data_IF_604682666386
#
_entry.id   IF_604682666386
#
_cell.length_a   1.000
_cell.length_b   1.000
_cell.length_c   1.000
_cell.angle_alpha   90.00
_cell.angle_beta   90.00
_cell.angle_gamma   90.00
#
_symmetry.space_group_name_H-M   'P 1'
#
loop_
_entity.id
_entity.type
_entity.pdbx_description
1 polymer ?
#
# COMPACT_ATOMS: atom_id res chain seq x y z
N UNK A 1 -32.81 -0.10 10.99
CA UNK A 1 -33.59 0.50 11.93
C UNK A 1 -33.90 -0.78 13.17
N UNK A 2 -34.91 -1.84 12.92
CA UNK A 2 -35.72 -2.67 13.44
C UNK A 2 -34.64 -3.48 14.66
N UNK A 3 -33.63 -4.02 13.65
CA UNK A 3 -32.52 -4.75 14.04
C UNK A 3 -31.51 -4.48 14.80
N UNK A 4 -30.98 -3.06 14.61
CA UNK A 4 -30.41 -2.17 15.65
C UNK A 4 -31.02 -1.98 17.26
N UNK A 5 -32.35 -1.74 16.83
CA UNK A 5 -32.74 -1.26 18.07
C UNK A 5 -33.46 -3.06 18.95
N UNK A 6 -33.25 -3.96 18.26
CA UNK A 6 -32.94 -5.11 18.42
C UNK A 6 -31.97 -5.70 19.55
N UNK A 7 -30.91 -5.11 18.97
CA UNK A 7 -29.45 -5.39 19.48
C UNK A 7 -29.15 -4.53 20.62
N UNK A 8 -29.15 -3.41 20.38
CA UNK A 8 -29.51 -2.30 21.47
C UNK A 8 -30.13 -2.62 22.99
N UNK A 9 -31.58 -3.03 22.96
CA UNK A 9 -32.42 -3.81 23.83
C UNK A 9 -31.97 -5.25 24.33
N UNK A 10 -31.01 -5.80 23.26
CA UNK A 10 -30.38 -6.98 24.16
C UNK A 10 -29.06 -6.68 24.82
N UNK A 11 -28.62 -5.72 24.71
CA UNK A 11 -27.38 -5.00 24.82
C UNK A 11 -27.77 -4.28 26.46
N UNK A 12 -28.80 -3.50 26.44
CA UNK A 12 -29.24 -2.98 27.60
C UNK A 12 -29.75 -3.73 28.56
N UNK A 13 -30.34 -5.19 27.61
CA UNK A 13 -30.98 -6.21 29.26
C UNK A 13 -29.81 -7.15 29.51
N UNK A 14 -28.68 -7.49 29.13
CA UNK A 14 -27.40 -7.88 29.83
C UNK A 14 -26.45 -6.75 30.89
N UNK A 15 -26.51 -5.58 30.60
CA UNK A 15 -26.22 -4.27 31.12
C UNK A 15 -27.07 -3.95 32.16
N UNK A 16 -27.85 -4.54 32.92
CA UNK A 16 -28.34 -3.85 33.91
C UNK A 16 -27.90 -3.63 35.06
N UNK A 17 -27.22 -2.32 34.86
CA UNK A 17 -26.63 -1.54 36.00
C UNK A 17 -27.15 -1.49 37.38
N UNK A 18 -28.28 -1.80 37.26
CA UNK A 18 -29.28 -1.63 38.51
C UNK A 18 -29.19 -2.25 39.99
N UNK A 19 -28.47 -3.19 40.10
CA UNK A 19 -27.93 -4.33 40.81
C UNK A 19 -26.39 -4.51 41.01
N UNK A 20 -25.90 -3.69 41.94
CA UNK A 20 -24.61 -3.62 42.71
C UNK A 20 -24.61 -4.21 43.93
N UNK A 21 -23.70 -5.27 43.75
CA UNK A 21 -22.87 -6.13 45.43
C UNK A 21 -21.80 -5.55 45.33
N UNK A 22 -21.46 -4.84 46.79
CA UNK A 22 -20.82 -4.08 46.95
C UNK A 22 -19.50 -4.96 47.27
N UNK A 23 -18.51 -5.78 46.41
CA UNK A 23 -17.36 -6.51 46.96
C UNK A 23 -16.44 -6.35 45.57
N UNK A 24 -15.12 -6.28 46.45
CA UNK A 24 -13.96 -5.66 45.78
C UNK A 24 -13.39 -6.85 44.94
N UNK A 25 -13.00 -6.33 44.00
CA UNK A 25 -12.37 -7.07 42.64
C UNK A 25 -11.55 -6.04 42.13
N UNK A 26 -10.15 -6.12 42.28
CA UNK A 26 -9.13 -4.90 42.03
C UNK A 26 -8.33 -5.82 40.82
N UNK A 27 -8.56 -5.60 38.99
CA UNK A 27 -7.99 -6.67 38.65
C UNK A 27 -8.44 -6.86 36.95
N UNK A 28 -10.08 -6.80 36.80
CA UNK A 28 -10.63 -6.55 35.64
C UNK A 28 -11.12 -5.60 35.04
N UNK A 29 -11.17 -4.37 35.45
CA UNK A 29 -11.76 -3.48 35.23
C UNK A 29 -10.89 -2.90 33.90
N UNK A 30 -9.50 -2.81 33.66
CA UNK A 30 -8.74 -1.75 33.11
C UNK A 30 -8.87 -2.06 31.60
N UNK A 31 -9.10 -3.85 31.53
CA UNK A 31 -9.24 -4.58 30.07
C UNK A 31 -10.43 -4.51 29.56
N UNK A 32 -11.94 -4.66 30.66
CA UNK A 32 -13.30 -4.54 29.83
C UNK A 32 -13.36 -3.14 29.95
N UNK A 33 -13.21 -2.24 30.24
CA UNK A 33 -13.30 -0.85 29.88
C UNK A 33 -12.30 -0.64 28.41
N UNK A 34 -11.53 -1.15 27.99
CA UNK A 34 -10.56 -0.81 27.08
C UNK A 34 -11.40 -1.68 25.96
N UNK A 35 -12.39 -2.95 26.01
CA UNK A 35 -12.88 -3.39 25.35
C UNK A 35 -14.29 -2.69 24.72
N UNK A 36 -14.77 -2.44 25.90
CA UNK A 36 -15.96 -1.45 25.43
C UNK A 36 -15.98 -0.25 25.30
N UNK A 37 -14.79 0.48 25.24
CA UNK A 37 -14.60 1.67 24.44
C UNK A 37 -13.86 1.11 23.01
N UNK A 38 -13.48 0.47 22.86
CA UNK A 38 -13.34 -0.24 21.22
C UNK A 38 -14.56 -0.83 21.03
N UNK A 39 -15.49 -1.28 21.57
CA UNK A 39 -16.86 -1.48 20.60
C UNK A 39 -17.96 0.01 20.81
N UNK A 40 -17.62 0.78 21.52
CA UNK A 40 -18.40 1.88 21.56
C UNK A 40 -17.61 2.81 20.24
N UNK A 41 -16.58 2.58 20.28
CA UNK A 41 -15.63 3.44 18.78
C UNK A 41 -16.13 2.69 17.82
N UNK A 42 -16.22 1.40 17.71
CA UNK A 42 -17.06 0.90 16.49
C UNK A 42 -18.30 1.11 16.37
N UNK A 43 -19.17 1.25 16.94
CA UNK A 43 -20.17 1.45 17.15
C UNK A 43 -20.55 2.83 16.77
N UNK A 44 -19.97 4.19 17.44
CA UNK A 44 -20.03 5.25 16.66
C UNK A 44 -18.94 5.59 15.13
N UNK A 45 -18.43 5.02 14.89
CA UNK A 45 -18.14 4.90 13.58
C UNK A 45 -19.05 4.24 12.59
N UNK A 46 -20.02 3.00 12.85
CA UNK A 46 -20.90 2.87 12.16
C UNK A 46 -21.57 3.60 12.03
N UNK A 47 -22.51 4.29 13.00
CA UNK A 47 -23.47 5.14 13.31
C UNK A 47 -23.15 6.69 12.39
N UNK A 48 -21.60 6.88 12.09
CA UNK A 48 -21.52 8.41 10.88
C UNK A 48 -21.71 8.05 9.97
N UNK A 49 -22.63 8.07 9.65
CA UNK A 49 -23.39 7.07 7.96
C UNK A 49 -22.52 8.21 7.14
N UNK A 50 -21.46 8.87 7.64
CA UNK A 50 -21.23 10.09 6.63
C UNK A 50 -19.46 10.21 6.53
N UNK A 51 -19.47 8.95 7.65
CA UNK A 51 -17.77 8.57 7.16
C UNK A 51 -17.49 7.87 5.87
N UNK A 52 -16.35 8.87 5.08
CA UNK A 52 -16.04 7.89 3.94
C UNK A 52 -15.19 6.23 4.65
N UNK A 53 -15.38 4.66 4.15
CA UNK A 53 -14.50 3.86 4.76
C UNK A 53 -13.15 3.78 4.66
N UNK A 54 -12.37 3.20 5.07
CA UNK A 54 -10.81 3.77 4.93
C UNK A 54 -9.93 2.94 4.15
N UNK A 55 -9.65 3.23 3.05
CA UNK A 55 -8.74 2.01 2.27
C UNK A 55 -7.38 2.60 2.57
N UNK A 56 -6.56 1.22 2.43
CA UNK A 56 -4.92 1.55 2.56
C UNK A 56 -4.70 1.43 1.29
N UNK A 57 -3.46 2.01 1.12
CA UNK A 57 -2.37 2.13 0.13
C UNK A 57 -1.20 2.37 0.70
N UNK A 58 -0.33 0.74 -0.63
CA UNK A 58 0.91 1.27 0.05
C UNK A 58 1.63 1.62 -1.43
N UNK A 59 2.40 2.66 -1.65
CA UNK A 59 3.32 3.21 -2.85
C UNK A 59 4.44 3.06 -2.57
N UNK A 60 4.89 2.44 -4.25
CA UNK A 60 6.74 2.06 -4.35
C UNK A 60 6.92 2.26 -5.62
N UNK A 61 7.88 2.79 -5.82
CA UNK A 61 8.69 2.33 -7.16
C UNK A 61 9.58 1.69 -7.64
N UNK A 62 9.56 0.83 -8.68
CA UNK A 62 9.99 -0.59 -9.21
C UNK A 62 11.40 -0.66 -8.29
N UNK A 63 11.76 -2.01 -8.00
CA UNK A 63 12.78 -2.20 -6.75
C UNK A 63 13.50 -1.60 -6.28
N UNK A 64 12.13 -0.70 -5.74
CA UNK A 64 11.90 -0.12 -4.11
C UNK A 64 11.80 -1.46 -2.59
N UNK A 65 11.81 -3.00 -3.09
CA UNK A 65 11.61 -3.88 -1.71
C UNK A 65 10.12 -3.70 -1.84
N UNK A 66 9.21 -3.40 -2.96
CA UNK A 66 7.61 -3.39 -2.67
C UNK A 66 6.99 -4.34 -2.75
N UNK A 67 7.31 -5.12 -3.50
CA UNK A 67 6.89 -6.87 -3.53
C UNK A 67 7.16 -7.90 -2.34
N UNK A 68 8.28 -7.94 -1.67
CA UNK A 68 8.51 -8.37 -0.23
C UNK A 68 7.80 -8.07 0.42
N UNK A 69 7.70 -6.69 0.85
CA UNK A 69 6.40 -5.53 2.07
C UNK A 69 5.32 -6.24 2.05
N UNK A 70 4.84 -6.13 0.35
CA UNK A 70 3.67 -7.02 0.52
C UNK A 70 3.44 -8.17 0.88
N UNK A 71 4.45 -9.17 0.61
CA UNK A 71 4.05 -10.25 0.98
C UNK A 71 3.78 -10.77 2.33
N UNK A 72 4.89 -9.95 2.94
CA UNK A 72 4.09 -10.00 4.69
C UNK A 72 3.54 -9.31 4.99
N UNK A 73 2.49 -8.53 4.60
CA UNK A 73 1.49 -7.79 4.86
C UNK A 73 0.31 -8.25 4.15
N UNK A 74 0.16 -9.38 3.32
CA UNK A 74 -0.86 -10.45 2.74
C UNK A 74 -0.73 -11.64 3.56
N UNK A 75 0.28 -11.43 4.51
CA UNK A 75 0.81 -12.85 5.23
C UNK A 75 -0.51 -12.67 6.77
N UNK A 76 -0.09 -11.25 7.25
CA UNK A 76 -1.18 -10.81 8.26
C UNK A 76 -2.84 -11.39 8.16
N UNK A 77 -3.35 -11.66 9.25
CA UNK A 77 -4.56 -12.23 9.14
C UNK A 77 -5.46 -11.52 8.81
N UNK A 78 -6.52 -11.96 8.01
CA UNK A 78 -7.78 -11.18 7.36
C UNK A 78 -7.40 -9.72 6.92
N UNK A 79 -6.09 -9.77 6.04
CA UNK A 79 -5.39 -8.94 5.54
C UNK A 79 -5.32 -9.47 3.87
N UNK A 80 -6.56 -8.77 2.69
CA UNK A 80 -6.11 -9.01 1.56
C UNK A 80 -5.64 -8.14 0.76
N UNK A 81 -4.59 -8.49 0.01
CA UNK A 81 -3.57 -7.37 -0.87
C UNK A 81 -3.77 -7.77 -2.37
N UNK A 82 -4.56 -6.44 -3.13
CA UNK A 82 -4.27 -6.79 -4.13
C UNK A 82 -2.64 -5.63 -4.68
N UNK A 83 -2.14 -6.09 -5.59
CA UNK A 83 -0.55 -5.73 -5.86
C UNK A 83 -0.71 -5.09 -7.61
N UNK A 84 -0.03 -4.41 -7.54
CA UNK A 84 0.59 -3.46 -8.72
C UNK A 84 -1.28 -2.79 -9.40
N UNK A 85 -2.17 -2.17 -8.71
CA UNK A 85 -3.55 -1.77 -9.35
C UNK A 85 -2.82 -0.75 -9.63
N UNK A 86 -3.49 -0.42 -11.08
CA UNK A 86 -3.17 1.39 -11.72
C UNK A 86 -4.63 1.43 -12.91
N UNK A 87 -5.19 2.27 -13.46
CA UNK A 87 -6.14 2.01 -14.11
C UNK A 87 -5.39 2.77 -15.74
N UNK A 88 -4.14 3.40 -15.95
CA UNK A 88 -3.80 3.73 -16.55
C UNK A 88 -2.25 2.91 -17.19
N UNK A 89 -1.91 1.79 -16.91
CA UNK A 89 -0.66 1.00 -16.51
C UNK A 89 -0.36 0.89 -18.23
N UNK A 90 0.03 1.06 -19.12
CA UNK A 90 0.48 0.31 -20.57
C UNK A 90 1.23 -0.16 -20.43
N UNK A 91 2.44 -0.32 -19.39
CA UNK A 91 3.95 -1.83 -19.23
C UNK A 91 3.56 -3.42 -19.97
N UNK A 92 2.12 -3.21 -20.15
CA UNK A 92 2.15 -4.64 -20.31
C UNK A 92 1.30 -5.01 -21.45
N UNK A 93 0.67 -3.54 -22.26
CA UNK A 93 0.00 -3.62 -23.45
C UNK A 93 0.88 -3.68 -24.94
N UNK A 94 0.51 -4.49 -25.53
CA UNK A 94 1.03 -4.40 -27.31
C UNK A 94 0.30 -4.60 -27.67
N UNK A 95 -0.09 -3.49 -28.62
CA UNK A 95 -1.46 -3.28 -29.57
C UNK A 95 -1.19 -3.70 -30.62
N UNK A 96 0.14 -4.79 -31.29
CA UNK A 96 0.20 -5.62 -32.26
C UNK A 96 0.33 -6.85 -31.62
N UNK A 97 -0.07 -7.32 -30.74
CA UNK A 97 0.33 -8.35 -30.35
C UNK A 97 -0.41 -8.74 -28.77
N UNK A 98 -1.92 -8.68 -28.62
CA UNK A 98 -2.64 -8.56 -27.57
C UNK A 98 -2.27 -9.97 -26.80
N UNK A 99 -2.62 -9.34 -25.72
CA UNK A 99 -2.05 -10.35 -24.84
C UNK A 99 -3.58 -10.76 -24.00
N UNK A 100 -3.38 -12.30 -24.00
CA UNK A 100 -4.52 -13.06 -23.68
C UNK A 100 -4.76 -12.78 -22.36
N UNK A 101 -5.82 -11.96 -21.99
CA UNK A 101 -6.80 -11.65 -20.32
C UNK A 101 -8.31 -11.46 -20.35
N UNK A 102 -8.70 -12.28 -20.64
CA UNK A 102 -9.62 -12.54 -20.62
C UNK A 102 -10.91 -12.27 -19.41
N UNK A 103 -9.96 -11.35 -18.68
CA UNK A 103 -10.87 -10.73 -17.06
C UNK A 103 -10.86 -9.51 -17.50
N UNK A 104 -9.70 -9.27 -17.90
CA UNK A 104 -9.29 -7.86 -17.63
C UNK A 104 -9.82 -6.68 -19.01
N UNK A 105 -11.14 -6.25 -18.79
CA UNK A 105 -12.35 -5.39 -19.23
C UNK A 105 -11.48 -4.20 -19.57
N UNK A 106 -10.98 -3.43 -18.99
CA UNK A 106 -9.74 -2.27 -19.54
C UNK A 106 -8.92 -2.66 -20.79
N UNK A 107 -7.93 -2.95 -20.69
CA UNK A 107 -7.04 -3.85 -21.69
C UNK A 107 -7.83 -4.33 -22.81
N UNK A 108 -8.99 -4.86 -22.79
CA UNK A 108 -10.26 -5.82 -24.00
C UNK A 108 -10.39 -4.36 -24.54
N UNK A 109 -10.71 -3.63 -23.91
CA UNK A 109 -11.47 -2.45 -24.54
C UNK A 109 -10.44 -1.26 -24.94
N UNK A 110 -9.42 -1.08 -24.62
CA UNK A 110 -7.85 -0.71 -25.12
C UNK A 110 -7.51 -1.27 -26.75
N UNK A 111 -7.68 -2.67 -26.38
CA UNK A 111 -7.54 -3.24 -27.35
C UNK A 111 -8.21 -3.20 -28.90
N UNK A 112 -9.69 -3.35 -28.47
CA UNK A 112 -10.76 -2.99 -29.50
C UNK A 112 -11.05 -1.73 -29.93
N UNK A 113 -10.31 -0.69 -29.62
CA UNK A 113 -10.19 0.68 -29.80
C UNK A 113 -11.32 1.51 -29.66
N UNK A 114 -12.16 0.88 -28.40
CA UNK A 114 -13.15 1.93 -27.71
C UNK A 114 -12.66 3.56 -27.68
N UNK A 115 -13.43 4.37 -28.37
CA UNK A 115 -13.36 5.79 -28.24
C UNK A 115 -13.36 6.04 -26.39
N UNK A 116 -12.63 6.73 -26.36
CA UNK A 116 -12.05 7.38 -24.58
C UNK A 116 -11.98 6.29 -23.42
N UNK A 117 -10.97 4.78 -24.26
CA UNK A 117 -10.92 4.31 -22.98
C UNK A 117 -9.95 4.22 -21.99
N UNK A 118 -9.55 5.62 -21.43
CA UNK A 118 -8.94 5.77 -20.74
C UNK A 118 -10.03 6.31 -19.44
N UNK A 119 -11.21 6.95 -19.68
CA UNK A 119 -11.97 7.62 -19.20
C UNK A 119 -13.27 6.18 -19.03
N UNK A 120 -13.41 5.24 -19.51
CA UNK A 120 -13.33 4.12 -19.29
C UNK A 120 -12.67 3.58 -18.44
N UNK A 121 -11.84 3.15 -18.26
CA UNK A 121 -10.77 2.38 -17.47
C UNK A 121 -10.68 2.80 -15.84
N UNK A 122 -10.82 4.15 -15.96
CA UNK A 122 -11.20 5.01 -14.77
C UNK A 122 -12.20 4.29 -13.75
N UNK A 123 -13.30 4.29 -14.65
CA UNK A 123 -15.09 3.73 -14.14
C UNK A 123 -14.95 2.70 -13.86
N UNK A 124 -13.86 2.00 -14.74
CA UNK A 124 -14.20 0.23 -14.16
C UNK A 124 -13.31 -0.22 -13.21
N UNK A 125 -12.03 0.70 -13.18
CA UNK A 125 -11.09 0.74 -11.73
C UNK A 125 -11.88 1.17 -10.35
N UNK A 126 -12.26 1.94 -10.72
CA UNK A 126 -12.77 2.90 -9.32
C UNK A 126 -14.17 1.63 -8.99
N UNK A 127 -15.36 1.51 -9.93
CA UNK A 127 -16.15 0.53 -9.45
C UNK A 127 -15.70 -1.27 -8.94
N UNK A 128 -14.86 -1.02 -9.25
CA UNK A 128 -14.19 -2.90 -9.41
C UNK A 128 -13.32 -2.46 -7.58
N UNK A 129 -12.68 -1.27 -7.31
CA UNK A 129 -11.87 -0.96 -5.83
C UNK A 129 -13.19 -1.12 -5.06
N UNK A 130 -14.49 -0.70 -5.19
CA UNK A 130 -15.59 -0.57 -4.74
C UNK A 130 -16.05 -1.59 -4.11
N UNK A 131 -16.34 -2.59 -5.32
CA UNK A 131 -17.19 -3.73 -5.12
C UNK A 131 -16.34 -5.14 -4.46
N UNK A 132 -14.68 -5.01 -4.77
CA UNK A 132 -13.68 -5.61 -4.14
C UNK A 132 -13.31 -5.21 -2.31
N UNK A 133 -13.79 -3.76 -1.71
CA UNK A 133 -13.72 -3.24 -0.63
C UNK A 133 -14.89 -3.87 -0.01
N UNK A 134 -16.02 -3.94 -0.83
CA UNK A 134 -17.19 -4.39 0.12
C UNK A 134 -17.34 -5.58 0.55
N UNK A 135 -16.74 -6.48 -0.71
CA UNK A 135 -16.94 -7.77 -0.44
C UNK A 135 -15.99 -8.23 0.71
N UNK A 136 -14.67 -7.67 0.64
CA UNK A 136 -13.85 -8.31 1.59
C UNK A 136 -14.12 -7.72 3.18
N UNK A 137 -15.00 -6.79 2.70
CA UNK A 137 -15.10 -6.25 4.89
C UNK A 137 -16.87 -6.91 4.90
N UNK A 138 -17.02 -7.51 3.76
CA UNK A 138 -18.23 -8.19 4.28
C UNK A 138 -17.67 -9.86 5.19
N UNK A 139 -16.74 -10.38 4.55
CA UNK A 139 -16.22 -10.76 5.49
C UNK A 139 -15.40 -11.04 6.68
N UNK A 140 -15.36 -9.77 7.23
CA UNK A 140 -14.63 -9.67 8.34
C UNK A 140 -13.33 -8.94 8.21
N UNK A 141 -12.29 -8.78 6.49
CA UNK A 141 -11.38 -9.00 6.59
C UNK A 141 -10.89 -6.88 5.92
N UNK A 142 -9.58 -6.72 6.09
CA UNK A 142 -9.39 -5.35 5.24
C UNK A 142 -8.60 -5.57 4.16
N UNK A 143 -9.14 -4.89 3.20
CA UNK A 143 -8.06 -4.43 1.83
C UNK A 143 -7.42 -3.49 1.84
N UNK A 144 -5.89 -4.08 1.59
CA UNK A 144 -4.72 -2.81 1.03
C UNK A 144 -4.95 -3.29 -0.41
N UNK A 145 -4.56 -1.79 -0.86
CA UNK A 145 -3.93 -2.20 -2.56
C UNK A 145 -2.48 -1.42 -2.49
N UNK A 146 -2.02 -2.05 -3.07
CA UNK A 146 0.19 -1.69 -3.81
C UNK A 146 -0.37 -1.29 -5.00
N UNK A 147 -0.40 -0.03 -5.25
CA UNK A 147 0.10 1.12 -6.24
C UNK A 147 0.88 0.21 -6.64
N UNK A 148 0.36 0.61 -8.26
CA UNK A 148 1.83 0.64 -9.43
C UNK A 148 1.93 2.00 -9.86
N UNK A 149 2.79 2.75 -8.95
CA UNK A 149 3.43 4.12 -8.95
C UNK A 149 4.22 3.99 -9.59
N UNK A 150 4.58 3.15 -10.33
CA UNK A 150 5.66 2.92 -11.34
C UNK A 150 5.19 3.48 -12.64
N UNK A 151 3.60 3.33 -12.52
CA UNK A 151 3.00 3.86 -14.17
C UNK A 151 3.08 5.42 -13.96
N UNK A 152 2.77 6.06 -12.91
CA UNK A 152 2.86 7.70 -12.69
C UNK A 152 3.94 7.97 -12.71
N UNK A 153 5.08 7.39 -12.05
CA UNK A 153 6.05 8.84 -11.75
C UNK A 153 7.03 8.26 -12.66
N UNK A 154 7.28 6.61 -13.26
CA UNK A 154 8.71 6.24 -14.39
C UNK A 154 8.02 6.38 -15.39
N UNK A 155 6.86 5.84 -16.46
CA UNK A 155 6.46 6.10 -17.34
C UNK A 155 6.10 7.46 -18.20
N UNK A 156 5.57 8.06 -18.06
CA UNK A 156 5.32 9.48 -18.59
C UNK A 156 6.09 10.45 -18.42
N UNK A 157 6.16 11.64 -19.60
CA UNK A 157 6.92 12.90 -19.40
C UNK A 157 6.41 13.46 -18.52
N UNK A 158 4.82 13.88 -18.05
CA UNK A 158 4.13 14.60 -17.27
C UNK A 158 4.16 13.74 -15.66
N UNK A 159 4.54 13.94 -15.07
CA UNK A 159 4.33 13.19 -13.69
C UNK A 159 2.82 14.24 -13.00
N UNK A 160 2.09 13.18 -12.24
CA UNK A 160 1.20 14.37 -12.01
C UNK A 160 1.14 14.09 -10.43
N UNK A 161 0.69 15.29 -9.95
CA UNK A 161 0.75 15.90 -8.86
C UNK A 161 0.57 15.32 -7.24
N UNK A 162 -0.17 14.10 -7.37
CA UNK A 162 -1.11 13.19 -6.97
C UNK A 162 -1.21 11.54 -7.52
N UNK A 163 -0.79 10.80 -6.91
CA UNK A 163 -1.03 9.21 -7.31
C UNK A 163 -2.69 8.95 -8.16
N UNK A 164 -2.60 8.83 -9.47
CA UNK A 164 -3.65 8.38 -10.11
C UNK A 164 -4.74 8.06 -9.47
N UNK A 165 -4.11 6.64 -9.09
CA UNK A 165 -5.39 5.28 -7.92
C UNK A 165 -5.66 6.29 -6.61
N UNK A 166 -5.30 7.21 -5.87
CA UNK A 166 -5.16 8.03 -4.83
C UNK A 166 -6.70 9.15 -5.57
N UNK A 167 -6.29 9.71 -6.44
CA UNK A 167 -6.88 10.59 -6.95
C UNK A 167 -8.21 9.91 -7.37
N UNK A 168 -8.44 8.65 -8.32
CA UNK A 168 -9.49 8.30 -8.52
C UNK A 168 -10.74 7.56 -7.19
N UNK A 169 -9.61 7.13 -5.83
CA UNK A 169 -10.40 6.50 -5.20
C UNK A 169 -10.75 7.77 -3.88
N UNK A 170 -10.27 8.81 -3.69
CA UNK A 170 -10.85 9.64 -2.29
C UNK A 170 -12.19 10.26 -2.60
N UNK A 171 -12.93 10.89 -3.60
CA UNK A 171 -14.32 10.90 -3.29
C UNK A 171 -14.92 9.60 -2.63
N UNK A 172 -14.61 8.32 -2.54
CA UNK A 172 -15.50 7.08 -1.77
C UNK A 172 -14.81 7.09 -0.45
N UNK A 173 -13.04 6.87 -0.53
CA UNK A 173 -12.37 6.64 0.63
C UNK A 173 -11.90 7.08 1.26
N UNK A 174 -11.59 7.62 3.04
CA UNK A 174 -10.68 7.82 3.12
C UNK A 174 -9.45 7.00 3.37
N UNK A 175 -8.54 7.46 2.84
CA UNK A 175 -7.44 7.02 2.09
C UNK A 175 -6.20 7.31 3.10
N UNK A 176 -5.46 6.07 3.48
CA UNK A 176 -4.24 5.84 4.53
C UNK A 176 -3.15 5.58 3.77
N UNK A 177 -2.36 6.13 3.71
CA UNK A 177 -0.88 5.90 2.37
C UNK A 177 -0.18 5.78 3.12
N UNK A 178 0.70 4.65 2.77
CA UNK A 178 2.27 4.86 3.22
C UNK A 178 3.36 4.90 1.45
N UNK A 179 4.70 5.18 1.97
CA UNK A 179 5.41 4.66 0.81
C UNK A 179 6.64 4.36 1.56
N UNK A 180 7.28 3.17 0.75
CA UNK A 180 8.34 2.56 0.67
C UNK A 180 9.73 2.67 -0.09
N UNK A 181 10.29 3.15 0.25
CA UNK A 181 11.56 3.83 -0.27
C UNK A 181 12.75 2.24 -0.42
N UNK A 182 13.95 2.50 -0.79
CA UNK A 182 15.21 2.22 -0.79
C UNK A 182 16.31 3.07 -1.26
N UNK A 183 17.21 2.78 -1.15
CA UNK A 183 18.62 3.25 -1.54
C UNK A 183 18.44 3.92 -2.87
N UNK A 184 18.53 5.42 -3.31
CA UNK A 184 18.05 5.17 -5.08
C UNK A 184 19.28 5.08 -5.42
N UNK A 185 20.95 4.54 -5.44
CA UNK A 185 21.86 4.02 -6.11
C UNK A 185 21.80 2.69 -6.40
N UNK A 186 21.37 1.68 -5.77
CA UNK A 186 20.46 0.51 -5.65
C UNK A 186 18.92 0.20 -6.66
N UNK A 187 18.13 1.09 -6.38
CA UNK A 187 17.35 1.17 -6.79
C UNK A 187 17.20 1.37 -8.62
N UNK A 188 17.91 2.49 -8.82
CA UNK A 188 18.49 2.65 -9.95
C UNK A 188 19.03 1.99 -10.78
N UNK A 189 20.34 1.37 -9.87
CA UNK A 189 20.90 0.23 -10.78
C UNK A 189 19.88 -0.45 -10.95
N UNK A 190 19.47 -1.22 -10.26
CA UNK A 190 18.10 -2.75 -10.14
C UNK A 190 17.59 -2.51 -11.73
N UNK A 191 17.11 -0.65 -11.72
CA UNK A 191 16.06 -0.36 -13.01
C UNK A 191 17.18 -0.36 -14.41
N UNK A 192 18.38 -0.34 -13.96
CA UNK A 192 19.05 -0.39 -15.02
C UNK A 192 19.36 -1.52 -16.16
N UNK A 193 19.57 -2.14 -14.62
CA UNK A 193 20.02 -3.88 -15.07
C UNK A 193 18.69 -5.07 -15.20
N UNK A 194 17.68 -4.57 -15.04
CA UNK A 194 16.61 -5.09 -15.41
C UNK A 194 15.69 -4.35 -16.37
N UNK A 195 16.17 -3.63 -17.09
CA UNK A 195 15.89 -2.72 -18.62
C UNK A 195 14.64 -1.79 -18.35
N UNK A 196 14.30 -1.45 -16.78
CA UNK A 196 12.74 -1.20 -16.52
C UNK A 196 12.75 0.31 -16.28
N UNK A 197 14.12 1.62 -17.06
CA UNK A 197 13.84 2.86 -17.28
C UNK A 197 13.46 3.21 -18.46
N UNK A 198 11.91 3.34 -17.91
CA UNK A 198 10.65 3.87 -19.15
C UNK A 198 10.70 5.60 -19.10
N UNK A 199 11.55 6.10 -18.74
CA UNK A 199 11.79 8.15 -18.76
C UNK A 199 12.53 8.49 -19.35
N UNK A 200 12.65 9.73 -19.64
CA UNK A 200 13.56 10.62 -20.36
C UNK A 200 14.02 11.51 -19.86
N UNK A 201 15.38 12.09 -19.48
CA UNK A 201 16.40 11.31 -19.88
C UNK A 201 16.55 10.31 -19.00
N UNK A 202 17.27 8.64 -19.48
CA UNK A 202 17.59 7.49 -18.83
C UNK A 202 18.73 7.93 -17.84
N UNK A 203 18.81 8.81 -16.50
CA UNK A 203 19.81 8.87 -16.24
C UNK A 203 19.24 8.76 -14.46
N UNK A 204 20.62 8.92 -13.70
CA UNK A 204 20.22 8.64 -11.98
C UNK A 204 19.79 10.27 -11.30
N UNK A 205 20.46 11.01 -12.23
CA UNK A 205 19.90 12.53 -11.65
C UNK A 205 17.99 12.71 -12.06
N UNK A 206 17.81 12.28 -13.11
CA UNK A 206 16.11 12.05 -13.38
C UNK A 206 15.60 11.08 -12.63
N UNK A 207 15.84 10.24 -12.05
CA UNK A 207 15.58 9.01 -11.54
C UNK A 207 15.56 9.88 -10.49
N UNK A 208 15.87 10.61 -9.98
CA UNK A 208 16.46 11.17 -8.05
C UNK A 208 15.26 12.16 -8.15
N UNK A 209 15.31 13.30 -9.40
CA UNK A 209 14.44 14.38 -10.04
C UNK A 209 12.79 13.66 -9.37
N UNK A 210 12.34 12.58 -9.73
CA UNK A 210 11.18 11.79 -10.05
C UNK A 210 10.85 11.62 -8.91
N UNK A 211 12.07 10.42 -7.86
CA UNK A 211 11.95 10.44 -6.29
C UNK A 211 11.42 11.49 -5.25
N UNK A 212 12.01 12.98 -5.27
CA UNK A 212 11.76 13.74 -4.80
C UNK A 212 10.46 14.11 -5.10
N UNK A 213 9.72 14.50 -6.30
CA UNK A 213 8.26 14.59 -6.56
C UNK A 213 7.69 14.12 -5.77
N UNK A 214 7.44 11.91 -5.94
CA UNK A 214 6.97 11.44 -5.12
C UNK A 214 6.65 11.15 -3.81
N UNK A 215 8.23 11.33 -2.90
CA UNK A 215 8.46 11.91 -1.25
C UNK A 215 7.63 12.83 -0.92
N UNK A 216 7.56 14.01 -1.99
CA UNK A 216 7.01 15.15 -1.53
C UNK A 216 5.44 15.29 -1.04
N UNK A 217 4.84 14.27 -1.49
CA UNK A 217 3.63 13.92 -1.40
C UNK A 217 3.31 13.13 0.10
N UNK A 218 4.33 12.64 0.81
CA UNK A 218 4.19 11.63 2.31
C UNK A 218 4.91 12.68 3.01
N UNK A 219 4.45 12.38 4.36
CA UNK A 219 4.67 13.25 5.51
C UNK A 219 6.25 12.12 6.23
N UNK A 220 7.43 12.35 6.46
CA UNK A 220 8.38 11.24 7.34
C UNK A 220 7.36 10.21 7.81
N UNK A 221 6.61 10.58 8.87
CA UNK A 221 6.03 9.30 9.11
C UNK A 221 4.79 8.25 8.87
N UNK A 222 4.94 8.52 7.35
CA UNK A 222 4.62 7.67 6.29
C UNK A 222 5.48 7.25 5.38
N UNK A 223 6.60 7.48 5.67
CA UNK A 223 7.84 6.81 4.20
C UNK A 223 8.76 5.48 4.94
N UNK A 224 8.54 4.58 4.69
CA UNK A 224 9.35 3.12 5.44
C UNK A 224 10.58 3.17 4.67
N UNK A 225 11.75 2.81 5.29
CA UNK A 225 13.24 2.68 4.24
C UNK A 225 13.13 0.82 4.09
N UNK A 226 13.14 0.66 3.21
CA UNK A 226 13.92 -1.13 3.17
C UNK A 226 14.85 -1.90 3.40
N UNK A 227 16.16 -1.08 3.93
CA UNK A 227 16.73 -1.13 4.55
C UNK A 227 17.02 -1.50 5.89
N UNK A 228 16.29 -0.64 6.55
CA UNK A 228 15.32 -0.67 7.73
C UNK A 228 14.71 -1.76 8.07
N UNK A 229 13.80 -2.16 6.87
CA UNK A 229 12.91 -3.39 7.22
C UNK A 229 13.42 -4.42 7.27
N UNK A 230 14.63 -4.54 6.33
CA UNK A 230 15.78 -6.12 5.81
C UNK A 230 16.30 -6.23 7.54
N UNK A 231 16.48 -5.45 7.86
CA UNK A 231 17.37 -5.29 9.18
C UNK A 231 16.88 -5.16 10.64
N UNK A 232 15.12 -5.49 10.34
CA UNK A 232 14.88 -5.48 11.68
C UNK A 232 13.13 -5.44 11.05
N UNK A 233 12.34 -6.71 10.17
CA UNK A 233 11.38 -6.85 9.70
C UNK A 233 10.43 -6.69 10.71
N UNK A 234 10.29 -7.28 12.03
CA UNK A 234 9.01 -7.06 12.97
C UNK A 234 9.18 -5.86 13.40
N UNK A 235 9.90 -5.31 13.88
CA UNK A 235 9.52 -3.59 13.74
C UNK A 235 9.18 -2.84 13.01
N UNK A 236 9.66 -2.89 11.95
CA UNK A 236 8.80 -2.63 10.52
C UNK A 236 7.74 -2.57 10.08
N UNK A 237 7.33 -4.10 10.10
CA UNK A 237 5.75 -4.35 10.14
C UNK A 237 4.76 -4.15 10.94
N UNK A 238 5.62 -4.51 12.10
CA UNK A 238 4.67 -3.53 13.27
C UNK A 238 4.31 -1.89 13.32
N UNK A 239 4.96 -1.15 13.08
CA UNK A 239 4.53 0.01 12.51
C UNK A 239 4.16 0.72 11.21
N UNK A 240 4.25 -0.32 9.90
CA UNK A 240 3.20 -0.40 9.05
C UNK A 240 1.77 -0.55 9.46
N UNK A 241 1.75 -1.46 10.12
CA UNK A 241 0.40 -2.18 10.55
C UNK A 241 -0.04 -0.68 11.46
N UNK A 242 0.52 -0.98 12.92
CA UNK A 242 -0.06 0.70 13.23
C UNK A 242 -0.25 2.09 12.63
N UNK A 243 0.53 2.46 11.46
CA UNK A 243 0.22 3.68 10.50
C UNK A 243 -0.73 3.46 9.49
N UNK A 244 -1.31 1.81 8.96
CA UNK A 244 -2.09 1.56 8.19
C UNK A 244 -3.86 0.88 8.91
N UNK A 245 -3.15 0.69 10.26
CA UNK A 245 -4.57 0.27 11.27
C UNK A 245 -4.64 -1.16 10.55
N UNK A 246 -3.79 -2.06 10.68
CA UNK A 246 -3.86 -3.19 10.16
C UNK A 246 -3.51 -4.19 11.76
N UNK A 247 -4.09 -5.81 11.83
CA UNK A 247 -3.80 -6.36 12.80
C UNK A 247 -2.33 -6.51 12.33
N UNK A 248 -1.53 -6.68 13.73
CA UNK A 248 -0.20 -7.25 13.81
C UNK A 248 -0.40 -8.56 13.93
N UNK A 249 0.88 -9.48 13.66
CA UNK A 249 1.19 -11.15 13.70
C UNK A 249 2.39 -11.19 13.61
N UNK A 250 3.49 -11.36 14.41
CA UNK A 250 4.70 -11.86 14.49
C UNK A 250 5.18 -13.20 13.34
N UNK A 251 3.85 -14.10 12.92
CA UNK A 251 3.90 -15.43 12.36
C UNK A 251 4.13 -15.23 11.26
N UNK A 252 3.76 -13.46 10.55
CA UNK A 252 4.33 -13.08 9.21
C UNK A 252 5.26 -13.59 8.74
N UNK A 253 6.87 -13.62 9.26
CA UNK A 253 7.84 -14.00 8.97
C UNK A 253 8.46 -15.01 8.54
N UNK A 254 7.32 -16.21 9.18
CA UNK A 254 7.37 -17.55 8.99
C UNK A 254 6.95 -17.72 7.69
N UNK A 255 5.60 -17.11 7.52
CA UNK A 255 4.90 -17.71 6.10
C UNK A 255 4.70 -16.87 4.87
N UNK A 256 4.96 -15.80 5.05
CA UNK A 256 5.23 -14.93 3.85
C UNK A 256 5.63 -15.11 2.70
N UNK A 257 6.72 -16.28 2.19
CA UNK A 257 6.79 -17.08 1.63
C UNK A 257 5.81 -17.53 0.54
N UNK A 258 4.64 -18.13 1.45
CA UNK A 258 3.89 -18.32 1.21
C UNK A 258 2.41 -18.02 -0.08
N UNK A 259 2.79 -16.70 -0.29
CA UNK A 259 2.25 -15.46 -0.35
C UNK A 259 2.62 -15.13 -1.66
N UNK A 260 1.57 -15.03 -3.10
CA UNK A 260 2.48 -14.83 -4.31
C UNK A 260 1.49 -13.10 -4.38
N UNK A 261 2.04 -12.52 -4.93
CA UNK A 261 1.89 -11.22 -5.16
C UNK A 261 2.18 -10.82 -6.56
N UNK A 262 1.27 -10.23 -7.56
CA UNK A 262 1.80 -9.49 -8.75
C UNK A 262 2.97 -9.00 -8.33
N UNK A 263 3.55 -8.81 -10.09
CA UNK A 263 4.75 -7.73 -9.74
C UNK A 263 5.89 -8.15 -9.23
N UNK A 264 6.01 -9.84 -8.76
CA UNK A 264 7.18 -10.45 -8.45
C UNK A 264 7.50 -10.96 -9.56
N UNK A 265 9.25 -10.59 -9.52
CA UNK A 265 10.13 -10.62 -10.41
C UNK A 265 10.69 -12.50 -10.33
N UNK A 266 10.07 -13.23 -9.20
CA UNK A 266 10.14 -14.74 -9.28
C UNK A 266 11.47 -15.12 -8.62
N UNK A 267 11.98 -13.92 -8.01
CA UNK A 267 13.03 -13.88 -6.79
C UNK A 267 12.72 -14.53 -5.25
N UNK A 268 12.66 -16.25 -5.63
CA UNK A 268 12.33 -16.37 -4.31
C UNK A 268 12.94 -16.67 -3.12
N UNK A 269 12.54 -15.66 -2.34
CA UNK A 269 13.99 -15.82 -1.08
C UNK A 269 12.84 -16.37 -0.08
N UNK A 270 13.20 -17.16 0.32
CA UNK A 270 12.94 -17.73 1.90
C UNK A 270 13.30 -16.99 3.30
N UNK A 271 13.82 -15.61 3.36
CA UNK A 271 14.10 -15.13 4.42
C UNK A 271 14.59 -13.64 3.77
N UNK A 272 13.97 -12.58 4.51
CA UNK A 272 14.33 -11.14 4.94
C UNK A 272 15.68 -11.33 5.09
N UNK A 273 16.45 -10.39 4.18
CA UNK A 273 17.68 -10.48 4.43
C UNK A 273 18.61 -8.94 3.79
N UNK A 274 19.52 -8.52 4.28
CA UNK A 274 19.84 -7.18 3.88
C UNK A 274 20.68 -7.75 2.58
N UNK A 275 20.45 -7.15 1.77
CA UNK A 275 21.61 -7.00 0.12
C UNK A 275 22.50 -6.38 0.46
N UNK A 276 23.51 -7.17 -0.19
CA UNK A 276 24.95 -6.21 -0.38
C UNK A 276 24.81 -5.23 -1.68
N UNK A 277 25.27 -4.31 -1.91
CA UNK A 277 25.67 -3.06 -2.89
C UNK A 277 26.22 -3.66 -4.25
N UNK A 278 25.54 -3.55 -5.19
CA UNK A 278 26.16 -3.78 -6.38
C UNK A 278 25.86 -2.93 -7.23
N UNK A 279 26.06 -1.68 -6.89
CA UNK A 279 26.20 -0.84 -8.09
C UNK A 279 27.36 -0.95 -8.93
N UNK A 280 26.77 -0.83 -10.58
CA UNK A 280 27.96 -0.04 -11.26
C UNK A 280 28.95 1.41 -11.23
N UNK A 281 30.15 1.54 -11.27
CA UNK A 281 30.96 2.67 -10.85
C UNK A 281 30.18 3.37 -11.95
N UNK A 282 29.61 3.31 -12.98
CA UNK A 282 29.36 4.57 -13.72
C UNK A 282 27.98 5.25 -13.43
N UNK A 283 26.98 4.32 -12.17
CA UNK A 283 25.88 5.29 -11.33
C UNK A 283 26.36 5.72 -10.14
N UNK A 284 27.29 5.41 -9.34
CA UNK A 284 28.03 5.96 -8.57
C UNK A 284 28.80 7.21 -8.76
N UNK A 285 29.44 7.52 -9.73
CA UNK A 285 30.13 8.66 -10.90
C UNK A 285 28.93 9.85 -10.77
N UNK A 286 27.69 9.39 -11.23
CA UNK A 286 26.55 9.90 -11.89
C UNK A 286 25.94 10.39 -10.33
N UNK A 287 25.88 9.85 -9.36
CA UNK A 287 25.33 9.58 -8.41
C UNK A 287 26.31 10.89 -7.05
N UNK A 288 27.65 11.16 -7.45
CA UNK A 288 28.50 12.11 -6.76
C UNK A 288 28.35 13.22 -7.45
N UNK A 289 27.98 13.49 -9.10
CA UNK A 289 27.70 14.79 -9.35
C UNK A 289 25.81 14.74 -9.69
N UNK A 290 24.87 14.12 -9.10
CA UNK A 290 23.77 14.73 -9.40
C UNK A 290 23.20 15.60 -8.01
N UNK A 291 22.68 17.12 -8.39
CA UNK A 291 22.01 18.10 -7.86
C UNK A 291 20.76 17.71 -7.12
N UNK A 292 20.08 16.84 -7.69
CA UNK A 292 18.76 15.81 -7.14
C UNK A 292 19.28 14.75 -5.94
N UNK A 293 20.02 14.16 -6.02
CA UNK A 293 20.59 13.21 -5.32
C UNK A 293 21.27 13.91 -4.07
N UNK A 294 21.94 14.84 -3.93
CA UNK A 294 22.23 15.42 -3.00
C UNK A 294 21.12 16.41 -2.35
N UNK A 295 20.19 16.75 -2.71
CA UNK A 295 18.75 16.91 -2.22
C UNK A 295 17.95 16.45 -1.23
N UNK A 296 18.02 15.19 -2.04
CA UNK A 296 17.48 14.08 -1.09
C UNK A 296 18.56 13.19 -0.34
N UNK A 297 19.53 13.49 -0.41
CA UNK A 297 20.61 12.91 1.11
C UNK A 297 20.04 14.30 2.09
N UNK A 298 20.17 15.50 1.70
CA UNK A 298 19.95 16.36 3.04
C UNK A 298 18.54 16.61 3.55
N UNK A 299 17.42 16.07 2.85
CA UNK A 299 15.75 16.25 3.18
C UNK A 299 15.72 15.66 3.80
N UNK A 300 15.86 13.75 3.02
CA UNK A 300 15.24 12.87 3.44
C UNK A 300 16.37 11.98 4.22
N UNK A 301 17.48 12.73 5.07
CA UNK A 301 18.66 11.50 5.61
C UNK A 301 17.89 10.46 6.07
N UNK A 302 17.53 9.31 5.57
CA UNK A 302 16.88 7.85 5.85
C UNK A 302 17.99 7.54 6.09
N UNK A 303 18.21 7.25 7.43
CA UNK A 303 19.45 6.08 8.46
C UNK A 303 19.51 5.21 7.55
N UNK A 304 20.81 5.18 6.77
CA UNK A 304 21.28 3.56 5.76
C UNK A 304 21.69 2.93 6.67
#
# INVERSE_FOLDING_TARGET
>A
MAELNNALSLLEEKFDVSAAPSSSVQGSTELEIKEAEGLLGRCANELNENAKPKLRIIHHLACSGGTLISKCLSALPNVYLLSEVHPHTSLALDVNKPRYSPTDISSLAKYANIPFANELADKIFKQSIIAAYEHVESLGGTLVLRDHTHADFHTSDEIPQRSTVVTLLEEHFNIQSILTVRDPIDSYSSLVKNGWVHFEPKSFDEYCRRLLILLEQFSAAQIFSYELFSSDPQAQVAAICQKLELPFDETFESIFSLFNVTGDSGRKSDAISERERIAPQAIIEESENSSFYQKYLEKYHIAI
#
